data_IF_984771357130
#
_entry.id   IF_984771357130
#
_cell.length_a   1.000
_cell.length_b   1.000
_cell.length_c   1.000
_cell.angle_alpha   90.00
_cell.angle_beta   90.00
_cell.angle_gamma   90.00
#
_symmetry.space_group_name_H-M   'P 1'
#
loop_
_entity.id
_entity.type
_entity.pdbx_description
1 polymer ?
#
# COMPACT_ATOMS: atom_id res chain seq x y z
N UNK A 1 25.70 29.75 -28.50
CA UNK A 1 26.03 28.72 -29.21
C UNK A 1 27.25 28.43 -28.71
N UNK A 2 27.13 27.09 -27.69
CA UNK A 2 28.37 27.04 -26.77
C UNK A 2 29.35 25.85 -27.20
N UNK A 3 30.36 26.12 -28.03
CA UNK A 3 31.25 24.92 -28.50
C UNK A 3 31.79 24.22 -27.77
N UNK A 4 31.97 24.54 -26.19
CA UNK A 4 33.02 23.74 -25.79
C UNK A 4 32.39 23.23 -23.92
N UNK A 5 31.29 23.24 -23.66
CA UNK A 5 30.27 23.47 -23.00
C UNK A 5 29.46 21.92 -22.96
N UNK A 6 29.62 20.88 -21.70
CA UNK A 6 28.69 20.25 -21.61
C UNK A 6 27.68 19.88 -21.91
N UNK A 7 26.72 19.42 -22.27
CA UNK A 7 25.29 19.56 -22.31
C UNK A 7 24.54 19.55 -20.77
N UNK A 8 23.59 19.98 -20.52
CA UNK A 8 22.69 19.75 -19.00
C UNK A 8 21.37 18.54 -19.74
N UNK A 9 21.76 17.41 -20.34
CA UNK A 9 20.67 16.78 -20.85
C UNK A 9 19.52 16.21 -20.30
N UNK A 10 18.31 16.22 -20.66
CA UNK A 10 16.96 15.41 -20.83
C UNK A 10 16.06 14.67 -21.53
N UNK A 11 15.58 13.81 -21.07
CA UNK A 11 14.42 13.29 -22.29
C UNK A 11 13.43 13.59 -22.15
N UNK A 12 12.55 13.95 -23.15
CA UNK A 12 11.20 13.54 -23.32
C UNK A 12 10.81 12.88 -24.18
N UNK A 13 9.09 12.21 -23.42
CA UNK A 13 8.46 11.65 -24.17
C UNK A 13 7.57 11.90 -25.01
N UNK A 14 6.73 11.50 -26.12
CA UNK A 14 6.02 12.18 -26.67
C UNK A 14 4.96 11.05 -27.33
N UNK A 15 3.69 11.14 -27.07
CA UNK A 15 2.61 10.55 -27.92
C UNK A 15 2.08 11.14 -29.10
N UNK A 16 1.71 10.34 -30.22
CA UNK A 16 1.32 10.82 -31.47
C UNK A 16 -0.26 10.32 -30.94
N UNK A 17 -0.99 11.84 -31.42
CA UNK A 17 -2.81 12.08 -30.86
C UNK A 17 -2.95 11.52 -31.76
N UNK A 18 -4.61 11.76 -32.21
CA UNK A 18 -5.20 11.09 -33.16
C UNK A 18 -5.84 11.86 -34.54
N UNK A 19 -4.99 13.25 -34.10
CA UNK A 19 -4.50 14.42 -35.03
C UNK A 19 -3.47 14.58 -35.59
N UNK A 20 -2.88 13.34 -35.43
CA UNK A 20 -0.89 13.60 -35.77
C UNK A 20 0.35 14.72 -35.08
N UNK A 21 -0.81 15.16 -34.28
CA UNK A 21 0.53 16.06 -33.00
C UNK A 21 0.70 15.12 -31.74
N UNK A 22 2.34 15.60 -31.65
CA UNK A 22 2.45 15.02 -30.46
C UNK A 22 2.66 15.67 -29.46
N UNK A 23 2.15 15.13 -28.29
CA UNK A 23 1.47 15.65 -27.17
C UNK A 23 2.72 14.75 -25.99
N UNK A 24 3.06 15.35 -25.04
CA UNK A 24 4.04 15.48 -24.51
C UNK A 24 3.58 14.53 -23.23
N UNK A 25 3.93 13.25 -22.87
CA UNK A 25 3.61 12.42 -21.62
C UNK A 25 4.74 12.24 -20.48
N UNK A 26 5.94 12.61 -20.45
CA UNK A 26 7.13 12.81 -19.66
C UNK A 26 7.69 13.00 -20.32
N UNK A 27 8.69 13.40 -18.61
CA UNK A 27 9.83 14.47 -18.88
C UNK A 27 11.30 13.84 -17.73
N UNK A 28 12.13 13.12 -17.92
CA UNK A 28 13.11 13.01 -17.23
C UNK A 28 13.63 14.01 -15.98
N UNK A 29 14.48 13.56 -14.95
CA UNK A 29 15.91 14.57 -14.57
C UNK A 29 16.28 15.28 -15.60
N UNK A 30 16.61 16.40 -15.04
CA UNK A 30 18.22 17.01 -16.05
C UNK A 30 19.35 16.64 -15.52
N UNK A 31 20.45 16.18 -16.12
CA UNK A 31 21.43 16.09 -15.48
C UNK A 31 22.73 16.97 -16.17
N UNK A 32 23.40 17.31 -15.14
CA UNK A 32 24.25 18.57 -15.36
C UNK A 32 25.90 17.96 -16.09
N UNK A 33 26.20 18.95 -16.98
CA UNK A 33 27.76 19.13 -17.83
C UNK A 33 27.97 17.47 -17.63
N UNK A 34 27.09 16.60 -18.17
CA UNK A 34 27.30 15.52 -19.35
C UNK A 34 26.87 15.17 -20.25
N UNK A 35 27.49 14.53 -21.50
CA UNK A 35 27.46 13.86 -22.92
C UNK A 35 26.86 12.25 -23.07
N UNK A 36 26.79 11.79 -21.20
CA UNK A 36 26.15 10.72 -21.28
C UNK A 36 25.74 10.73 -19.58
N UNK A 37 24.51 10.96 -20.22
CA UNK A 37 23.69 11.03 -19.11
C UNK A 37 23.13 9.12 -19.07
N UNK A 38 22.82 9.09 -17.48
CA UNK A 38 22.05 7.71 -16.73
C UNK A 38 21.04 8.50 -16.25
N UNK A 39 19.53 8.22 -16.84
CA UNK A 39 18.78 8.58 -16.15
C UNK A 39 18.16 7.69 -15.34
N UNK A 40 17.02 7.98 -14.20
CA UNK A 40 15.99 6.71 -13.30
C UNK A 40 15.65 6.15 -14.32
N UNK A 41 15.29 4.89 -13.89
CA UNK A 41 14.03 3.94 -14.12
C UNK A 41 12.59 4.69 -13.94
N UNK A 42 12.13 4.92 -15.13
CA UNK A 42 10.40 5.24 -15.70
C UNK A 42 9.21 4.16 -15.76
N UNK A 43 8.43 4.28 -15.19
CA UNK A 43 7.04 3.45 -14.76
C UNK A 43 6.15 4.29 -15.67
N UNK A 44 5.53 4.01 -16.75
CA UNK A 44 4.54 4.29 -17.92
C UNK A 44 3.51 4.08 -18.01
N UNK A 45 2.13 4.36 -18.10
CA UNK A 45 1.16 3.52 -17.94
C UNK A 45 0.82 3.55 -19.72
N UNK A 46 0.75 2.44 -20.23
CA UNK A 46 0.76 2.00 -21.93
C UNK A 46 -0.29 3.13 -22.75
N UNK A 47 -1.55 3.36 -22.05
CA UNK A 47 -2.63 3.50 -22.18
C UNK A 47 -2.27 5.51 -22.35
N UNK A 48 -1.59 5.87 -22.01
CA UNK A 48 -0.90 7.42 -21.25
C UNK A 48 0.15 7.75 -22.40
N UNK A 49 0.72 6.82 -22.84
CA UNK A 49 2.17 6.70 -23.68
C UNK A 49 1.62 6.42 -24.94
N UNK A 50 0.76 5.32 -25.72
CA UNK A 50 0.86 4.86 -27.18
C UNK A 50 -0.75 4.45 -26.56
N UNK A 51 -1.60 4.93 -26.11
CA UNK A 51 -3.22 4.43 -26.43
C UNK A 51 -3.21 2.94 -26.03
N UNK A 52 -2.65 1.95 -25.10
CA UNK A 52 -2.34 1.04 -25.53
C UNK A 52 -2.16 0.00 -25.96
N UNK A 53 -1.52 0.69 -27.63
CA UNK A 53 -0.86 -0.16 -28.85
C UNK A 53 0.34 0.13 -28.71
N UNK A 54 1.15 -0.98 -28.19
CA UNK A 54 2.85 -0.96 -28.20
C UNK A 54 3.55 -1.05 -29.63
N UNK A 55 2.92 -0.67 -30.79
CA UNK A 55 3.09 -0.63 -32.07
C UNK A 55 3.13 0.93 -32.29
N UNK A 56 2.36 1.15 -31.61
CA UNK A 56 2.44 2.81 -32.29
C UNK A 56 3.56 3.61 -31.69
N UNK A 57 3.70 4.84 -32.60
CA UNK A 57 5.40 5.11 -32.74
C UNK A 57 5.04 6.27 -31.18
N UNK A 58 5.64 6.41 -31.06
CA UNK A 58 5.86 7.37 -29.58
C UNK A 58 7.38 8.11 -30.44
N UNK A 59 7.60 9.52 -30.04
CA UNK A 59 8.99 10.11 -30.45
C UNK A 59 9.80 10.38 -29.03
N UNK A 60 10.88 10.13 -28.84
CA UNK A 60 11.83 10.55 -27.63
C UNK A 60 12.81 11.60 -28.01
N UNK A 61 12.72 12.95 -27.33
CA UNK A 61 13.46 13.94 -27.78
C UNK A 61 14.26 13.94 -26.86
N UNK A 62 15.81 13.89 -27.09
CA UNK A 62 16.95 14.68 -25.92
C UNK A 62 16.94 16.14 -26.00
N UNK A 63 17.15 16.91 -25.40
CA UNK A 63 17.26 18.40 -25.17
C UNK A 63 18.19 18.46 -24.16
N UNK A 64 18.41 19.98 -24.54
CA UNK A 64 19.65 20.41 -23.70
C UNK A 64 19.26 21.60 -22.58
N UNK A 65 19.03 21.64 -21.51
CA UNK A 65 18.35 22.44 -20.22
C UNK A 65 19.46 23.48 -20.33
N UNK A 66 18.83 24.78 -20.82
CA UNK A 66 19.61 26.37 -20.14
C UNK A 66 18.52 27.14 -19.06
N UNK A 67 19.95 27.39 -18.60
CA UNK A 67 19.27 28.48 -17.04
C UNK A 67 18.08 29.53 -17.12
N UNK A 68 18.13 29.77 -19.05
CA UNK A 68 16.76 30.75 -19.04
C UNK A 68 15.52 29.80 -19.59
N UNK A 69 15.48 28.97 -18.97
CA UNK A 69 14.10 28.52 -19.03
C UNK A 69 13.84 27.70 -20.73
N UNK A 70 14.70 27.93 -21.58
CA UNK A 70 14.14 27.20 -23.07
C UNK A 70 15.51 25.92 -22.94
N UNK A 71 14.53 25.11 -23.85
CA UNK A 71 15.53 24.09 -23.91
C UNK A 71 15.72 24.22 -25.56
N UNK A 72 17.15 23.32 -25.78
CA UNK A 72 17.33 23.21 -27.41
C UNK A 72 17.54 21.90 -27.85
N UNK A 73 16.65 20.68 -28.42
CA UNK A 73 17.13 19.83 -29.01
C UNK A 73 18.45 19.60 -29.25
N UNK A 74 18.80 18.19 -28.68
CA UNK A 74 19.75 17.68 -29.35
C UNK A 74 19.74 16.61 -30.04
N UNK A 75 18.87 16.27 -30.25
CA UNK A 75 18.34 15.29 -31.64
C UNK A 75 17.14 14.22 -30.59
N UNK A 76 16.14 13.56 -32.16
CA UNK A 76 15.00 12.84 -31.60
C UNK A 76 15.10 11.70 -32.43
N UNK A 77 14.49 10.45 -32.08
CA UNK A 77 13.98 9.37 -32.70
C UNK A 77 12.64 9.10 -32.28
N UNK A 78 12.34 8.35 -33.52
CA UNK A 78 11.22 7.44 -33.39
C UNK A 78 11.06 6.47 -33.40
N UNK A 79 10.32 5.79 -32.27
CA UNK A 79 10.87 4.38 -31.71
C UNK A 79 9.07 3.91 -31.40
N UNK A 80 9.02 2.44 -31.21
CA UNK A 80 7.64 1.62 -30.43
C UNK A 80 8.06 1.16 -29.17
N UNK A 81 7.09 1.14 -28.44
CA UNK A 81 7.52 0.10 -27.21
C UNK A 81 7.79 -1.23 -27.31
N UNK A 82 7.27 -1.89 -28.54
CA UNK A 82 7.91 -3.48 -29.06
C UNK A 82 9.45 -2.91 -29.35
N UNK A 83 9.59 -2.16 -30.24
CA UNK A 83 11.22 -1.91 -30.20
C UNK A 83 11.78 -1.95 -28.58
N UNK A 84 11.74 -1.01 -27.91
CA UNK A 84 12.07 -0.85 -26.66
C UNK A 84 12.37 -1.74 -25.89
N UNK A 85 11.51 -2.65 -25.93
CA UNK A 85 11.21 -3.91 -25.00
C UNK A 85 11.80 -4.98 -25.71
N UNK A 86 12.87 -4.83 -26.86
CA UNK A 86 13.86 -5.74 -27.45
C UNK A 86 15.09 -5.71 -26.36
N UNK A 87 15.22 -4.72 -25.86
CA UNK A 87 15.99 -4.42 -24.60
C UNK A 87 16.40 -5.89 -23.30
N UNK A 88 15.50 -6.42 -23.44
CA UNK A 88 15.23 -7.46 -22.63
C UNK A 88 15.60 -8.47 -22.93
N UNK A 89 15.57 -8.66 -24.16
CA UNK A 89 16.24 -10.22 -24.86
C UNK A 89 17.92 -9.99 -25.32
N UNK A 90 17.78 -8.49 -25.86
CA UNK A 90 19.51 -8.59 -26.53
C UNK A 90 20.46 -7.62 -25.40
N UNK A 91 20.05 -7.42 -23.97
CA UNK A 91 20.70 -6.99 -23.00
C UNK A 91 20.89 -5.57 -23.08
N UNK A 92 20.94 -4.60 -24.32
CA UNK A 92 20.58 -3.33 -24.46
C UNK A 92 20.04 -2.90 -26.11
N UNK A 93 19.51 -2.30 -26.45
CA UNK A 93 19.09 -1.54 -27.93
C UNK A 93 19.13 -0.60 -27.99
N UNK A 94 19.73 0.45 -29.14
CA UNK A 94 20.37 1.29 -29.68
C UNK A 94 19.50 1.84 -30.43
N UNK A 95 19.42 3.45 -30.28
CA UNK A 95 18.76 4.31 -31.51
C UNK A 95 19.06 5.64 -31.47
N UNK A 96 19.59 6.18 -32.89
CA UNK A 96 20.45 7.50 -33.27
C UNK A 96 19.30 8.20 -32.90
N UNK A 97 19.82 9.50 -32.20
CA UNK A 97 19.34 11.01 -32.15
C UNK A 97 19.49 11.51 -33.58
N UNK A 98 18.50 12.13 -33.99
CA UNK A 98 18.51 12.59 -35.06
C UNK A 98 17.81 14.00 -34.70
N UNK A 99 18.79 14.98 -35.15
CA UNK A 99 18.59 16.32 -35.23
C UNK A 99 18.18 16.93 -36.33
N UNK A 100 16.86 17.03 -36.80
CA UNK A 100 16.22 17.16 -38.48
C UNK A 100 16.70 18.35 -39.40
N UNK A 101 16.94 19.63 -38.43
CA UNK A 101 18.12 20.42 -39.59
C UNK A 101 18.98 20.15 -39.51
N UNK A 102 20.00 18.98 -39.36
CA UNK A 102 21.17 19.03 -39.22
C UNK A 102 21.43 18.01 -40.66
N UNK A 103 20.14 16.86 -40.70
CA UNK A 103 20.13 15.72 -41.92
C UNK A 103 20.23 16.36 -43.16
N UNK A 104 20.50 17.54 -43.58
CA UNK A 104 20.70 18.17 -44.92
C UNK A 104 22.51 18.13 -45.32
N UNK A 105 23.22 18.07 -44.02
CA UNK A 105 24.90 17.84 -43.82
C UNK A 105 25.21 16.33 -44.37
N UNK A 106 25.66 15.91 -45.73
CA UNK A 106 26.03 14.89 -45.89
C UNK A 106 26.97 13.98 -44.92
N UNK A 107 27.52 14.68 -44.19
CA UNK A 107 28.89 14.41 -43.58
C UNK A 107 28.18 14.17 -41.80
N UNK A 108 27.05 14.60 -41.94
CA UNK A 108 26.02 14.54 -40.09
C UNK A 108 25.42 12.55 -40.14
N UNK A 109 25.64 12.24 -38.94
CA UNK A 109 25.40 10.58 -38.77
C UNK A 109 24.60 10.76 -37.97
N UNK A 110 24.71 11.18 -36.92
CA UNK A 110 23.57 10.99 -35.62
C UNK A 110 23.87 12.53 -34.69
N UNK A 111 23.33 13.16 -33.23
CA UNK A 111 23.60 13.67 -32.37
C UNK A 111 23.88 13.14 -30.88
N UNK A 112 24.13 11.32 -31.37
CA UNK A 112 23.91 10.60 -30.09
C UNK A 112 23.53 9.58 -30.39
N UNK A 113 23.26 8.79 -29.30
CA UNK A 113 22.31 7.44 -29.51
C UNK A 113 21.25 7.17 -28.14
N UNK A 114 19.95 6.66 -28.55
CA UNK A 114 19.47 6.33 -27.33
C UNK A 114 19.82 5.31 -26.75
N UNK A 115 20.39 4.84 -25.69
CA UNK A 115 20.80 3.41 -25.38
C UNK A 115 19.45 2.77 -24.17
N UNK A 116 18.93 2.24 -24.78
CA UNK A 116 17.75 1.18 -23.74
C UNK A 116 18.02 0.02 -23.19
N UNK A 117 18.88 0.30 -21.71
CA UNK A 117 19.36 -1.08 -20.93
C UNK A 117 18.52 -2.09 -21.03
N UNK A 118 17.34 -1.44 -20.31
CA UNK A 118 16.17 -2.73 -20.51
C UNK A 118 15.21 -1.74 -20.27
N UNK A 119 13.74 -2.64 -20.78
CA UNK A 119 12.60 -2.15 -20.82
C UNK A 119 11.73 -3.67 -21.00
N UNK A 120 10.49 -3.30 -19.82
CA UNK A 120 9.51 -4.56 -19.74
C UNK A 120 8.18 -4.13 -19.64
N UNK A 121 7.78 -4.82 -20.22
CA UNK A 121 5.97 -4.75 -20.61
C UNK A 121 5.97 -5.83 -19.19
N UNK A 122 4.88 -5.10 -18.14
CA UNK A 122 4.45 -5.79 -17.00
C UNK A 122 2.99 -5.61 -16.77
N UNK A 123 2.13 -6.91 -16.95
CA UNK A 123 0.64 -6.60 -16.42
C UNK A 123 0.40 -6.35 -14.93
N UNK A 124 -0.61 -4.79 -14.79
CA UNK A 124 -0.82 -4.49 -13.47
C UNK A 124 -2.22 -5.36 -13.49
N UNK A 125 -1.97 -5.66 -11.86
CA UNK A 125 -3.79 -6.91 -11.86
C UNK A 125 -4.15 -5.57 -10.58
N UNK A 126 -5.48 -5.49 -10.76
CA UNK A 126 -6.18 -4.56 -9.82
C UNK A 126 -6.69 -5.03 -8.60
N UNK A 127 -6.94 -4.67 -7.51
CA UNK A 127 -7.43 -5.19 -6.34
C UNK A 127 -8.03 -6.32 -6.52
N UNK A 128 -9.51 -5.74 -7.13
CA UNK A 128 -10.90 -7.43 -7.83
C UNK A 128 -10.01 -8.10 -9.23
N UNK A 129 -8.92 -8.09 -9.12
CA UNK A 129 -8.48 -8.81 -10.28
C UNK A 129 -7.47 -9.67 -9.35
N UNK A 130 -6.98 -9.34 -8.75
CA UNK A 130 -6.18 -10.59 -6.84
C UNK A 130 -7.57 -11.21 -6.48
N UNK A 131 -8.31 -10.67 -6.29
CA UNK A 131 -9.78 -11.47 -5.43
C UNK A 131 -10.50 -12.47 -6.09
N UNK A 132 -10.76 -12.13 -7.29
CA UNK A 132 -11.31 -12.99 -8.35
C UNK A 132 -10.71 -14.01 -8.84
N UNK A 133 -9.16 -13.50 -9.10
CA UNK A 133 -8.37 -14.44 -9.21
C UNK A 133 -7.94 -15.50 -8.23
N UNK A 134 -8.80 -15.52 -7.32
CA UNK A 134 -8.28 -16.41 -5.82
C UNK A 134 -7.16 -16.32 -4.57
N UNK A 135 -6.97 -14.84 -4.83
CA UNK A 135 -6.47 -14.60 -3.55
C UNK A 135 -7.18 -14.50 -2.29
N UNK A 136 -6.57 -15.10 -1.63
CA UNK A 136 -7.47 -14.86 -0.14
C UNK A 136 -6.80 -14.15 1.13
N UNK A 137 -8.21 -12.75 1.49
CA UNK A 137 -8.03 -11.73 2.18
C UNK A 137 -8.29 -12.49 3.63
N UNK A 138 -6.85 -12.26 4.59
CA UNK A 138 -7.23 -13.01 6.20
C UNK A 138 -7.52 -11.77 6.88
N UNK A 139 -9.15 -11.61 7.24
CA UNK A 139 -9.08 -10.04 8.11
C UNK A 139 -9.13 -10.82 10.11
N UNK A 140 -8.03 -10.00 10.52
CA UNK A 140 -7.85 -10.49 11.83
C UNK A 140 -8.77 -8.68 12.85
N UNK A 141 -9.20 -8.82 13.55
CA UNK A 141 -9.57 -8.01 14.67
C UNK A 141 -8.63 -8.08 16.09
N UNK A 142 -8.19 -7.15 16.38
CA UNK A 142 -8.00 -6.63 17.87
C UNK A 142 -8.86 -5.88 18.54
N UNK A 143 -9.50 -5.61 19.75
CA UNK A 143 -10.25 -5.16 20.50
C UNK A 143 -8.86 -5.12 21.25
N UNK A 144 -9.11 -3.39 22.13
CA UNK A 144 -8.55 -2.65 23.25
C UNK A 144 -9.37 -3.34 24.07
N UNK A 145 -8.67 -4.09 25.79
CA UNK A 145 -9.83 -3.94 26.17
C UNK A 145 -8.59 -3.31 27.80
N UNK A 146 -8.37 -2.07 27.87
CA UNK A 146 -7.70 -1.39 28.49
C UNK A 146 -8.39 -0.37 29.77
N UNK A 147 -7.82 -0.36 30.68
CA UNK A 147 -8.67 0.20 31.76
C UNK A 147 -9.45 2.09 31.32
N UNK A 148 -8.45 2.54 30.50
CA UNK A 148 -9.04 3.49 29.48
C UNK A 148 -10.61 3.56 29.32
N UNK A 149 -10.74 2.60 29.16
CA UNK A 149 -12.19 2.24 28.32
C UNK A 149 -13.50 1.97 29.35
N UNK A 150 -12.73 1.79 30.77
CA UNK A 150 -13.63 1.85 32.42
C UNK A 150 -14.48 0.39 32.34
N UNK A 151 -14.43 0.16 33.36
CA UNK A 151 -15.57 -0.96 33.39
C UNK A 151 -16.94 -0.99 32.90
N UNK A 152 -17.36 -2.20 32.64
CA UNK A 152 -18.53 -2.14 31.40
C UNK A 152 -19.95 -1.74 32.00
N UNK A 153 -19.68 -2.37 33.41
CA UNK A 153 -20.29 -1.88 34.12
C UNK A 153 -20.81 -0.41 34.31
N UNK A 154 -20.11 0.20 34.03
CA UNK A 154 -20.21 1.62 34.05
C UNK A 154 -21.15 2.30 32.91
N UNK A 155 -22.22 3.12 32.95
CA UNK A 155 -22.53 3.79 31.71
C UNK A 155 -21.85 4.43 30.82
N UNK A 156 -21.14 5.03 31.37
CA UNK A 156 -20.01 5.68 30.29
C UNK A 156 -19.27 5.21 30.08
N UNK A 157 -18.57 3.61 30.28
CA UNK A 157 -17.76 3.29 29.65
C UNK A 157 -17.65 2.83 28.19
N UNK A 158 -17.05 2.41 27.12
CA UNK A 158 -17.26 2.41 25.88
C UNK A 158 -17.60 1.22 25.84
N UNK A 159 -16.93 -0.14 26.49
CA UNK A 159 -17.78 -1.23 26.50
C UNK A 159 -18.83 -1.94 27.12
N UNK A 160 -19.69 -0.84 27.69
CA UNK A 160 -21.15 -0.78 28.35
C UNK A 160 -21.81 -1.24 27.26
N UNK A 161 -22.53 -2.28 27.19
CA UNK A 161 -23.08 -2.91 26.24
C UNK A 161 -25.11 -2.11 26.85
N UNK A 162 -25.22 -1.59 26.04
CA UNK A 162 -26.69 -0.57 26.36
C UNK A 162 -27.81 -1.38 25.92
N UNK A 163 -28.74 -0.30 25.56
CA UNK A 163 -30.08 -1.24 24.84
C UNK A 163 -29.76 -1.11 23.48
N UNK A 164 -30.88 -2.63 23.14
CA UNK A 164 -29.65 -3.14 21.88
C UNK A 164 -28.63 -3.67 21.93
N UNK A 165 -27.99 -3.72 22.88
CA UNK A 165 -26.84 -4.22 22.73
C UNK A 165 -25.47 -3.77 21.85
N UNK A 166 -25.88 -2.54 21.85
CA UNK A 166 -24.67 -1.45 21.35
C UNK A 166 -23.60 -0.67 22.65
N UNK A 167 -22.77 -0.95 21.90
CA UNK A 167 -21.37 0.28 22.02
C UNK A 167 -20.50 0.47 20.72
N UNK A 168 -19.55 1.42 20.71
CA UNK A 168 -18.82 2.02 19.58
C UNK A 168 -17.65 0.43 19.22
N UNK A 169 -17.51 0.02 20.13
CA UNK A 169 -16.84 -1.29 19.66
C UNK A 169 -17.36 -2.37 19.01
N UNK A 170 -18.95 -2.72 18.97
CA UNK A 170 -19.63 -3.72 18.85
C UNK A 170 -20.09 -3.32 17.30
N UNK A 171 -20.51 -1.60 17.18
CA UNK A 171 -20.81 -1.01 15.96
C UNK A 171 -19.98 -1.23 14.90
N UNK A 172 -18.56 -1.08 15.41
CA UNK A 172 -16.88 -1.30 14.49
C UNK A 172 -17.21 -2.32 14.28
N UNK A 173 -17.44 -3.75 14.67
CA UNK A 173 -16.97 -5.25 14.66
C UNK A 173 -18.29 -5.74 13.59
N UNK A 174 -19.37 -4.90 13.91
CA UNK A 174 -20.57 -5.70 13.00
C UNK A 174 -20.74 -4.76 12.05
N UNK A 175 -20.09 -3.61 11.33
CA UNK A 175 -19.80 -2.98 10.37
C UNK A 175 -19.10 -3.73 9.32
N UNK A 176 -17.38 -3.65 9.88
CA UNK A 176 -16.49 -4.14 9.25
C UNK A 176 -16.67 -5.91 9.27
N UNK A 177 -16.50 -6.47 10.09
CA UNK A 177 -16.90 -8.01 9.72
C UNK A 177 -18.46 -8.47 9.01
N UNK A 178 -19.75 -7.50 9.06
CA UNK A 178 -20.44 -7.59 8.31
C UNK A 178 -20.35 -7.57 6.87
N UNK A 179 -19.45 -6.89 6.12
CA UNK A 179 -19.15 -6.23 4.72
C UNK A 179 -18.29 -7.22 4.55
N UNK A 180 -16.54 -7.13 5.30
CA UNK A 180 -15.57 -8.14 5.26
C UNK A 180 -15.25 -9.68 4.65
N UNK A 181 -17.00 -10.56 5.75
CA UNK A 181 -16.93 -11.94 5.18
C UNK A 181 -17.15 -12.12 3.93
N UNK A 182 -17.76 -11.31 3.25
CA UNK A 182 -17.97 -11.62 1.75
C UNK A 182 -16.75 -11.69 0.67
N UNK A 183 -15.72 -11.25 1.08
CA UNK A 183 -14.17 -11.35 0.81
C UNK A 183 -13.48 -12.51 1.38
N UNK A 184 -13.56 -12.96 2.74
CA UNK A 184 -13.13 -14.23 3.55
C UNK A 184 -13.89 -15.54 2.99
N UNK A 185 -12.74 -16.40 2.07
CA UNK A 185 -12.98 -17.60 1.79
C UNK A 185 -13.96 -18.37 2.89
N UNK A 186 -12.93 -18.47 3.79
CA UNK A 186 -14.02 -19.73 4.90
C UNK A 186 -14.31 -18.66 6.34
N UNK A 187 -14.35 -16.96 6.40
CA UNK A 187 -14.94 -16.27 7.43
C UNK A 187 -14.56 -17.05 8.42
N UNK A 188 -13.35 -17.69 8.90
CA UNK A 188 -12.65 -17.45 10.05
C UNK A 188 -11.97 -16.51 10.49
N UNK A 189 -12.43 -15.56 11.74
CA UNK A 189 -11.90 -14.28 11.95
C UNK A 189 -11.16 -14.81 12.71
N UNK A 190 -9.47 -14.87 13.21
CA UNK A 190 -8.99 -14.27 14.34
C UNK A 190 -8.60 -12.87 14.94
N UNK A 191 -9.40 -13.27 15.93
CA UNK A 191 -9.72 -12.37 17.30
C UNK A 191 -9.08 -12.11 17.93
N UNK A 192 -8.12 -10.80 18.99
CA UNK A 192 -7.51 -11.22 19.43
C UNK A 192 -7.76 -9.27 20.81
N UNK A 193 -7.66 -9.73 22.18
CA UNK A 193 -7.79 -8.74 22.69
C UNK A 193 -5.94 -8.17 23.18
N UNK A 194 -6.19 -6.92 23.85
CA UNK A 194 -5.21 -6.32 24.03
C UNK A 194 -5.09 -5.81 25.56
N UNK A 195 -4.21 -5.31 26.43
CA UNK A 195 -4.25 -4.64 27.51
C UNK A 195 -5.27 -4.73 28.65
N UNK A 196 -5.36 -6.01 28.87
CA UNK A 196 -6.24 -6.84 29.79
C UNK A 196 -5.24 -7.99 30.87
N UNK A 197 -5.87 -8.27 32.32
CA UNK A 197 -5.34 -9.31 32.60
C UNK A 197 -6.05 -10.39 32.34
N UNK A 198 -5.60 -11.71 32.18
CA UNK A 198 -6.38 -12.64 32.04
C UNK A 198 -6.85 -13.38 33.58
N UNK A 199 -7.87 -14.54 33.67
CA UNK A 199 -8.44 -14.97 34.54
C UNK A 199 -7.38 -15.80 35.30
N UNK A 200 -6.39 -16.30 34.79
CA UNK A 200 -5.18 -17.59 35.03
C UNK A 200 -3.95 -17.12 34.71
N UNK A 201 -3.56 -15.37 35.27
CA UNK A 201 -2.15 -15.00 34.69
C UNK A 201 -2.50 -14.02 35.63
N UNK A 202 -1.35 -13.77 36.43
CA UNK A 202 -1.07 -11.91 37.38
C UNK A 202 -0.32 -10.85 36.37
N UNK A 203 0.21 -11.11 34.93
CA UNK A 203 0.46 -10.29 34.28
C UNK A 203 -0.51 -9.31 33.34
N UNK A 204 -0.55 -8.30 33.01
CA UNK A 204 -1.10 -7.79 31.61
C UNK A 204 -0.57 -8.51 30.25
N UNK A 205 -1.95 -9.08 29.41
CA UNK A 205 -1.31 -9.54 28.43
C UNK A 205 -1.73 -8.32 27.41
N UNK A 206 -1.07 -8.37 26.32
CA UNK A 206 -1.03 -7.53 25.64
C UNK A 206 -1.16 -8.27 24.46
N UNK A 207 -1.24 -9.32 24.15
CA UNK A 207 -2.39 -9.84 22.50
C UNK A 207 -2.76 -11.44 23.35
N UNK A 208 -4.05 -11.59 23.36
CA UNK A 208 -4.83 -12.78 23.76
C UNK A 208 -5.59 -13.54 22.72
N UNK A 209 -6.31 -14.06 22.75
CA UNK A 209 -7.25 -14.46 21.89
C UNK A 209 -8.37 -14.24 22.31
N UNK A 210 -9.56 -13.67 22.29
CA UNK A 210 -11.06 -13.36 22.27
C UNK A 210 -11.84 -14.86 22.88
N UNK A 211 -10.96 -15.67 22.26
CA UNK A 211 -12.02 -17.32 22.69
C UNK A 211 -11.18 -17.75 23.64
N UNK A 212 -10.27 -17.26 24.36
CA UNK A 212 -9.36 -17.70 25.55
C UNK A 212 -8.84 -19.04 25.32
N UNK A 213 -8.73 -19.34 23.99
CA UNK A 213 -8.07 -20.39 23.48
C UNK A 213 -6.64 -20.68 22.99
N UNK A 214 -5.80 -20.35 23.27
CA UNK A 214 -4.30 -20.13 22.74
C UNK A 214 -4.46 -21.37 21.38
N UNK A 215 -4.79 -22.07 21.12
CA UNK A 215 -4.86 -23.13 20.39
C UNK A 215 -5.50 -22.54 18.74
N UNK A 216 -7.02 -21.95 19.60
CA UNK A 216 -8.00 -21.62 18.65
C UNK A 216 -8.55 -20.32 18.70
N UNK A 217 -7.64 -19.04 18.02
CA UNK A 217 -8.40 -18.04 18.32
C UNK A 217 -9.07 -17.29 17.30
N UNK A 218 -9.86 -18.27 16.29
CA UNK A 218 -10.80 -18.13 14.97
C UNK A 218 -12.45 -18.22 15.61
N UNK A 219 -12.72 -17.07 14.83
CA UNK A 219 -14.13 -17.19 15.14
C UNK A 219 -14.60 -17.53 13.66
N UNK A 220 -15.88 -18.23 14.07
CA UNK A 220 -16.34 -18.82 12.62
C UNK A 220 -17.61 -17.35 12.66
N UNK A 221 -17.33 -17.00 11.71
CA UNK A 221 -18.38 -15.42 11.30
C UNK A 221 -18.47 -14.46 12.17
N UNK A 222 -19.00 -13.50 11.87
CA UNK A 222 -19.46 -12.22 12.64
C UNK A 222 -20.00 -12.22 13.87
N UNK A 223 -20.91 -13.43 14.02
CA UNK A 223 -21.64 -13.57 15.14
C UNK A 223 -21.10 -14.18 16.44
N UNK A 224 -20.20 -15.45 15.44
CA UNK A 224 -18.87 -15.46 16.56
C UNK A 224 -18.30 -14.59 17.33
N UNK A 225 -17.91 -14.02 16.64
CA UNK A 225 -16.81 -13.21 17.06
C UNK A 225 -17.38 -11.88 17.78
N UNK A 226 -18.90 -11.11 17.49
CA UNK A 226 -19.74 -10.79 18.74
C UNK A 226 -19.77 -11.76 20.12
N UNK A 227 -19.90 -12.47 20.22
CA UNK A 227 -20.27 -13.90 20.94
C UNK A 227 -18.82 -13.72 22.03
N UNK A 228 -17.75 -13.84 21.11
CA UNK A 228 -16.50 -14.07 21.61
C UNK A 228 -15.88 -12.86 22.64
N UNK A 229 -15.65 -11.65 21.54
CA UNK A 229 -15.79 -10.38 22.73
C UNK A 229 -16.71 -10.35 23.93
N UNK A 230 -18.16 -10.54 23.49
CA UNK A 230 -18.78 -10.20 25.07
C UNK A 230 -18.41 -11.28 26.24
N UNK A 231 -18.49 -12.55 25.38
CA UNK A 231 -17.36 -13.73 27.09
C UNK A 231 -16.44 -13.27 27.04
N UNK A 232 -15.24 -12.97 26.74
CA UNK A 232 -14.05 -12.05 26.32
C UNK A 232 -14.14 -11.01 27.70
N UNK A 233 -14.83 -10.33 27.97
CA UNK A 233 -15.30 -8.94 28.72
C UNK A 233 -15.60 -9.33 30.19
N UNK A 234 -16.03 -10.30 29.98
CA UNK A 234 -17.00 -10.71 31.31
C UNK A 234 -15.95 -11.53 31.87
N UNK A 235 -14.55 -11.95 31.62
CA UNK A 235 -13.94 -12.80 31.99
C UNK A 235 -12.52 -12.55 32.47
N UNK A 236 -12.17 -11.30 31.40
CA UNK A 236 -11.09 -10.47 31.65
C UNK A 236 -11.39 -9.11 32.81
N UNK A 237 -10.03 -8.91 33.31
CA UNK A 237 -9.67 -7.29 33.63
C UNK A 237 -9.13 -6.72 33.19
N UNK A 238 -10.20 -5.85 32.82
CA UNK A 238 -9.28 -4.14 32.05
C UNK A 238 -8.06 -3.73 32.76
N UNK A 239 -7.22 -3.67 32.19
CA UNK A 239 -5.45 -3.14 32.51
C UNK A 239 -5.71 -1.98 31.63
N UNK A 240 -3.70 -1.83 32.11
CA UNK A 240 -2.73 -0.95 31.33
C UNK A 240 -1.45 -1.38 31.60
N UNK A 241 -0.30 -1.34 30.36
CA UNK A 241 -0.51 -0.24 29.12
C UNK A 241 -1.22 -0.58 27.79
N UNK A 242 -1.97 0.31 27.30
CA UNK A 242 -2.16 0.08 25.84
C UNK A 242 -1.18 -0.25 24.80
N UNK A 243 -0.20 -1.58 24.30
CA UNK A 243 0.58 -1.62 23.72
C UNK A 243 0.00 -2.32 22.73
N UNK A 244 0.20 -1.83 21.28
CA UNK A 244 -0.26 -2.05 20.19
C UNK A 244 0.95 -3.16 19.56
N UNK A 245 2.50 -2.89 19.81
CA UNK A 245 3.28 -3.37 18.92
C UNK A 245 3.28 -5.38 18.80
N UNK A 246 2.81 -6.00 20.08
CA UNK A 246 2.85 -7.21 20.75
C UNK A 246 1.30 -7.79 19.45
N UNK A 247 0.75 -7.44 19.13
CA UNK A 247 -0.63 -7.70 18.37
C UNK A 247 -0.39 -7.17 16.98
N UNK A 248 0.60 -6.61 16.61
CA UNK A 248 1.02 -6.31 14.90
C UNK A 248 1.91 -7.24 14.99
N UNK A 249 2.59 -7.78 15.91
CA UNK A 249 3.87 -8.34 15.50
C UNK A 249 3.35 -10.21 15.63
N UNK A 250 2.28 -10.09 16.17
CA UNK A 250 1.42 -11.43 16.21
C UNK A 250 1.09 -11.75 14.76
N UNK A 251 0.56 -10.63 14.14
CA UNK A 251 -0.32 -11.22 12.80
C UNK A 251 0.85 -11.06 11.08
N UNK A 252 1.88 -10.17 12.03
CA UNK A 252 2.98 -9.95 10.61
C UNK A 252 3.72 -11.50 11.28
N UNK A 253 3.85 -12.10 11.95
CA UNK A 253 4.75 -13.32 12.04
C UNK A 253 3.66 -14.54 11.25
N UNK A 254 2.59 -14.30 11.34
CA UNK A 254 1.45 -14.93 10.22
C UNK A 254 1.77 -14.53 8.84
N UNK A 255 1.41 -13.38 8.65
CA UNK A 255 2.02 -13.11 6.85
C UNK A 255 3.35 -13.11 6.67
N UNK A 256 4.48 -13.25 7.79
CA UNK A 256 5.57 -13.91 6.86
C UNK A 256 5.93 -15.46 6.68
N UNK A 257 4.63 -16.22 7.02
CA UNK A 257 4.72 -17.59 6.85
C UNK A 257 4.26 -18.00 5.13
N UNK A 258 3.72 -16.69 4.95
CA UNK A 258 2.62 -17.02 3.39
C UNK A 258 3.97 -17.23 2.54
N UNK A 259 4.19 -18.09 1.66
CA UNK A 259 5.25 -18.49 0.85
C UNK A 259 4.58 -18.28 -0.61
N UNK A 260 4.80 -17.40 -1.31
CA UNK A 260 4.33 -17.13 -2.85
C UNK A 260 5.09 -17.80 -3.48
N UNK A 261 5.11 -19.39 -3.53
CA UNK A 261 5.39 -20.36 -4.40
C UNK A 261 5.06 -19.55 -5.96
N UNK A 262 5.85 -20.01 -6.84
CA UNK A 262 5.72 -19.83 -8.30
C UNK A 262 4.91 -18.41 -8.85
N UNK A 263 5.38 -17.34 -7.88
CA UNK A 263 5.07 -15.81 -8.09
C UNK A 263 3.52 -15.85 -7.61
N UNK A 264 2.95 -16.57 -7.51
CA UNK A 264 1.32 -16.36 -7.11
C UNK A 264 0.94 -15.69 -5.83
N UNK A 265 0.12 -14.34 -5.64
CA UNK A 265 -0.62 -13.95 -5.02
C UNK A 265 -1.75 -14.68 -4.12
N UNK A 266 -1.00 -16.00 -2.90
CA UNK A 266 -2.07 -16.08 -2.75
C UNK A 266 -2.93 -16.11 -1.57
N UNK A 267 -2.30 -15.12 -0.97
CA UNK A 267 -3.00 -14.35 0.18
C UNK A 267 -2.59 -13.11 0.96
N UNK A 268 -3.21 -12.18 1.87
CA UNK A 268 -2.79 -10.83 2.23
C UNK A 268 -3.73 -11.12 3.62
N UNK A 269 -2.75 -10.13 4.80
CA UNK A 269 -3.59 -10.19 5.99
C UNK A 269 -4.05 -8.61 6.25
N UNK A 270 -5.05 -8.61 6.35
CA UNK A 270 -5.82 -7.33 6.99
C UNK A 270 -6.32 -7.25 8.27
N UNK A 271 -5.07 -6.52 8.96
CA UNK A 271 -5.58 -6.21 10.78
C UNK A 271 -6.34 -5.19 10.89
N UNK A 272 -7.62 -5.27 11.84
CA UNK A 272 -8.16 -4.16 12.73
C UNK A 272 -7.78 -4.27 13.93
N UNK A 273 -7.47 -2.71 13.85
CA UNK A 273 -7.11 -2.69 15.78
C UNK A 273 -7.93 -1.36 16.03
N UNK A 274 -9.17 -2.08 16.87
CA UNK A 274 -9.72 -1.38 17.33
C UNK A 274 -9.77 -0.62 19.16
N UNK A 275 -9.84 0.95 18.96
CA UNK A 275 -8.56 1.13 20.45
C UNK A 275 -9.56 2.73 20.65
N UNK A 276 -9.33 2.73 21.94
CA UNK A 276 -9.95 4.45 22.45
C UNK A 276 -8.62 5.15 22.28
N UNK A 277 -7.61 5.08 21.85
CA UNK A 277 -6.80 5.89 21.34
C UNK A 277 -5.32 6.52 21.66
N UNK A 278 -5.30 5.33 22.94
CA UNK A 278 -3.75 5.68 23.59
C UNK A 278 -3.08 4.52 23.46
N UNK A 279 -1.47 4.81 22.81
CA UNK A 279 -0.92 3.87 22.59
C UNK A 279 0.28 4.05 22.95
N UNK A 280 0.59 3.45 23.96
CA UNK A 280 2.28 3.56 25.06
C UNK A 280 3.26 3.20 24.75
N UNK A 281 3.26 2.26 23.61
CA UNK A 281 4.51 1.85 23.29
C UNK A 281 4.87 2.23 21.79
N UNK A 282 4.62 3.75 21.94
CA UNK A 282 5.25 4.11 20.40
C UNK A 282 6.20 3.70 19.68
N UNK A 283 7.48 3.58 20.55
CA UNK A 283 8.84 3.30 19.75
C UNK A 283 8.59 1.80 19.19
N UNK A 284 8.07 0.78 19.94
CA UNK A 284 7.70 -0.42 19.16
C UNK A 284 7.01 -0.70 18.33
N UNK A 285 5.94 0.08 18.52
CA UNK A 285 5.02 -0.23 17.00
C UNK A 285 5.36 0.38 15.80
N UNK A 286 5.96 1.40 16.18
CA UNK A 286 7.15 2.01 15.03
C UNK A 286 7.59 0.89 14.14
N UNK A 287 8.58 0.09 15.55
CA UNK A 287 9.05 -0.83 14.72
C UNK A 287 8.45 -1.87 14.35
N UNK A 288 7.69 -2.70 14.74
CA UNK A 288 6.72 -3.26 14.30
C UNK A 288 5.74 -2.99 12.95
N UNK A 289 5.13 -1.93 13.08
CA UNK A 289 4.58 -1.74 11.38
C UNK A 289 5.92 -1.50 10.95
N UNK A 290 7.28 -1.03 11.13
CA UNK A 290 8.15 -0.66 9.74
C UNK A 290 8.69 -2.20 9.25
N UNK A 291 8.43 -3.10 10.33
CA UNK A 291 9.09 -4.17 9.62
C UNK A 291 7.98 -5.39 9.23
N UNK A 292 6.66 -4.83 9.53
CA UNK A 292 5.44 -5.32 8.77
C UNK A 292 5.26 -5.28 7.11
N UNK A 293 5.74 -3.44 7.17
CA UNK A 293 5.65 -2.72 5.78
C UNK A 293 6.24 -3.63 4.29
N UNK A 294 7.29 -4.97 5.01
CA UNK A 294 7.24 -5.81 4.04
C UNK A 294 7.12 -7.07 3.72
N UNK A 295 5.65 -6.94 3.97
CA UNK A 295 5.17 -8.36 4.63
C UNK A 295 3.61 -8.03 3.88
N UNK A 296 2.77 -9.13 3.38
CA UNK A 296 1.57 -9.23 2.78
C UNK A 296 0.27 -8.86 3.84
N UNK A 297 0.93 -7.38 4.25
CA UNK A 297 0.15 -7.07 5.16
C UNK A 297 -0.54 -5.58 5.91
N UNK A 298 -1.88 -5.60 5.87
CA UNK A 298 -2.25 -4.28 6.16
C UNK A 298 -2.91 -3.68 7.55
N UNK A 299 -2.87 -2.60 8.53
CA UNK A 299 -3.41 -2.79 9.37
C UNK A 299 -4.66 -1.00 9.32
N UNK A 300 -5.45 -1.43 9.59
CA UNK A 300 -6.54 -0.20 9.99
C UNK A 300 -7.10 -0.20 11.70
N UNK A 301 -6.46 0.79 11.82
CA UNK A 301 -7.08 1.78 13.02
C UNK A 301 -8.00 2.52 13.45
N UNK A 302 -8.96 1.99 13.94
CA UNK A 302 -10.31 2.66 14.25
C UNK A 302 -10.59 3.19 15.92
N UNK A 303 -10.22 4.24 15.56
CA UNK A 303 -10.55 5.00 17.31
C UNK A 303 -11.94 5.11 17.40
N UNK A 304 -11.92 4.49 18.85
CA UNK A 304 -13.69 4.73 19.71
C UNK A 304 -13.60 6.03 20.66
N UNK A 305 -14.88 6.18 20.94
CA UNK A 305 -14.89 7.43 21.98
C UNK A 305 -14.65 8.43 21.37
N UNK A 306 -14.28 9.75 22.13
CA UNK A 306 -13.91 11.04 21.92
C UNK A 306 -12.38 11.73 22.76
N UNK A 307 -11.46 10.89 22.65
CA UNK A 307 -10.24 11.02 22.90
C UNK A 307 -9.33 11.66 21.90
N UNK A 308 -8.28 11.80 22.33
CA UNK A 308 -7.24 12.30 21.30
C UNK A 308 -6.41 11.01 20.85
N UNK A 309 -6.96 11.60 19.54
CA UNK A 309 -6.24 10.02 18.45
C UNK A 309 -4.64 10.70 17.86
N UNK A 310 -3.96 11.58 18.56
CA UNK A 310 -2.48 12.17 17.83
C UNK A 310 -2.06 10.87 17.52
N UNK A 311 -1.53 10.29 18.70
CA UNK A 311 -0.67 8.91 18.03
C UNK A 311 -1.00 8.24 17.48
N UNK A 312 -2.46 7.52 17.20
CA UNK A 312 -3.13 6.83 15.59
C UNK A 312 -2.76 7.80 14.35
N UNK A 313 -2.91 9.12 14.67
CA UNK A 313 -2.49 9.72 13.14
C UNK A 313 -1.64 10.22 13.01
N UNK A 314 0.01 9.70 13.67
CA UNK A 314 1.47 9.97 13.60
C UNK A 314 1.38 8.97 12.88
N UNK A 315 0.85 7.46 13.40
CA UNK A 315 0.87 6.32 12.83
C UNK A 315 0.55 6.07 11.18
N UNK A 316 -0.21 6.91 11.24
CA UNK A 316 -1.45 6.73 9.35
C UNK A 316 -0.30 6.82 8.73
N UNK A 317 0.84 8.14 8.77
CA UNK A 317 1.71 8.12 7.53
C UNK A 317 1.57 9.03 6.52
N UNK A 318 -0.10 9.54 6.19
CA UNK A 318 -0.24 10.15 4.80
C UNK A 318 0.76 11.26 4.29
N UNK A 319 1.24 11.81 5.50
CA UNK A 319 1.96 13.48 4.90
C UNK A 319 3.47 12.64 4.67
N UNK A 320 4.17 11.29 5.13
CA UNK A 320 5.26 11.30 5.65
C UNK A 320 5.62 9.45 5.68
N UNK A 321 6.75 8.73 5.21
CA UNK A 321 7.32 7.34 5.42
C UNK A 321 7.38 7.45 6.84
N UNK A 322 6.89 6.55 7.20
CA UNK A 322 7.02 5.80 9.02
C UNK A 322 8.86 5.82 9.03
N UNK A 323 9.17 6.32 10.46
CA UNK A 323 10.55 6.13 10.67
C UNK A 323 10.38 4.91 11.88
N UNK A 324 11.27 3.76 12.08
CA UNK A 324 11.59 2.85 13.15
C UNK A 324 12.66 3.99 14.59
N UNK A 325 12.26 3.96 15.25
CA UNK A 325 13.16 4.58 16.33
C UNK A 325 15.15 3.81 15.71
N UNK A 326 15.14 3.10 14.93
CA UNK A 326 16.55 2.53 14.36
C UNK A 326 17.13 3.10 13.37
N UNK A 327 16.38 4.10 12.77
CA UNK A 327 16.37 5.19 11.67
C UNK A 327 15.96 4.39 10.20
N UNK A 328 15.27 3.25 10.63
CA UNK A 328 14.79 2.56 9.05
C UNK A 328 13.51 3.15 8.90
N UNK A 329 13.28 3.53 7.05
CA UNK A 329 12.06 3.06 7.14
C UNK A 329 11.15 2.62 6.81
N UNK A 330 10.05 2.80 6.29
CA UNK A 330 9.11 1.14 6.19
C UNK A 330 9.35 1.53 5.01
N UNK A 331 8.71 0.07 4.46
CA UNK A 331 9.47 -0.20 2.94
C UNK A 331 7.67 0.46 1.81
N UNK A 332 7.13 0.66 2.81
CA UNK A 332 5.47 0.82 2.04
C UNK A 332 4.84 1.32 2.97
N UNK A 333 3.60 2.32 2.85
CA UNK A 333 2.53 2.48 4.03
C UNK A 333 1.81 1.22 3.99
N UNK A 334 1.42 0.94 4.95
CA UNK A 334 0.17 0.01 5.34
C UNK A 334 -0.67 0.34 6.14
N UNK A 335 -0.66 1.04 7.24
CA UNK A 335 -1.64 1.83 7.84
C UNK A 335 -2.34 2.44 7.51
N UNK A 336 -3.68 2.70 7.95
CA UNK A 336 -5.15 3.52 7.58
C UNK A 336 -5.79 4.07 9.08
N UNK A 337 -5.51 4.95 9.54
CA UNK A 337 -6.68 5.39 10.39
C UNK A 337 -8.14 6.25 10.47
N UNK A 338 -9.42 5.26 10.97
CA UNK A 338 -10.21 6.08 11.09
C UNK A 338 -11.03 6.38 12.47
N UNK A 339 -11.17 7.34 12.63
CA UNK A 339 -12.50 7.46 13.64
C UNK A 339 -13.58 7.17 13.57
N UNK A 340 -14.00 6.47 14.36
CA UNK A 340 -15.62 6.11 14.18
C UNK A 340 -16.26 7.18 14.41
N UNK A 341 -16.38 8.08 15.34
CA UNK A 341 -17.12 9.33 15.72
C UNK A 341 -17.62 9.90 15.03
N UNK A 342 -16.83 10.21 13.39
CA UNK A 342 -16.82 11.47 12.85
C UNK A 342 -18.55 10.75 11.76
N UNK A 343 -18.51 9.13 11.61
CA UNK A 343 -19.34 8.88 10.85
C UNK A 343 -20.43 8.15 11.96
N UNK A 344 -20.67 8.34 13.38
CA UNK A 344 -21.47 7.50 13.95
C UNK A 344 -23.40 8.29 13.71
N UNK A 345 -23.50 9.23 12.85
CA UNK A 345 -24.42 10.09 12.28
C UNK A 345 -24.95 9.55 10.83
N UNK A 346 -23.75 9.13 10.03
CA UNK A 346 -23.82 8.52 8.83
C UNK A 346 -24.23 7.26 8.26
N UNK A 347 -24.78 6.96 7.19
CA UNK A 347 -24.95 5.79 6.88
C UNK A 347 -23.52 4.58 6.82
N UNK A 348 -23.70 3.31 7.38
CA UNK A 348 -22.76 2.57 7.81
C UNK A 348 -21.96 2.15 6.57
N UNK A 349 -22.30 2.23 5.20
CA UNK A 349 -21.38 2.65 4.21
C UNK A 349 -20.34 3.41 4.30
N UNK A 350 -20.39 4.75 4.54
CA UNK A 350 -19.95 5.91 4.29
C UNK A 350 -18.50 5.52 5.68
N UNK A 351 -18.76 4.67 6.13
CA UNK A 351 -17.38 4.60 7.64
C UNK A 351 -17.26 3.34 6.77
N UNK A 352 -17.26 2.64 6.35
CA UNK A 352 -17.00 1.31 5.07
C UNK A 352 -16.05 1.83 4.39
N UNK A 353 -16.14 2.64 3.38
CA UNK A 353 -15.90 3.25 2.41
C UNK A 353 -14.53 3.97 2.88
N UNK A 354 -14.44 4.18 3.92
CA UNK A 354 -13.41 5.24 4.93
C UNK A 354 -12.35 3.86 4.98
N UNK A 355 -12.75 2.92 5.19
CA UNK A 355 -11.87 1.57 6.30
C UNK A 355 -11.29 0.65 5.13
N UNK A 356 -12.15 0.98 4.15
CA UNK A 356 -11.71 0.68 3.01
C UNK A 356 -11.08 1.31 1.64
N UNK A 357 -10.30 2.72 2.13
CA UNK A 357 -9.90 3.66 1.06
C UNK A 357 -8.78 3.00 0.65
N UNK A 358 -7.77 2.81 1.75
CA UNK A 358 -6.80 2.12 1.59
C UNK A 358 -5.95 1.16 1.06
N UNK A 359 -6.89 0.13 1.66
CA UNK A 359 -6.66 -1.22 1.40
C UNK A 359 -6.04 -2.05 -0.03
N UNK A 360 -7.35 -1.73 -0.80
CA UNK A 360 -6.85 -1.92 -2.31
C UNK A 360 -5.50 -1.73 -2.86
N UNK A 361 -5.04 -0.23 -2.72
CA UNK A 361 -3.88 0.32 -2.73
C UNK A 361 -2.89 -0.73 -2.53
N UNK A 362 -2.94 -0.67 -1.16
CA UNK A 362 -2.04 -1.11 -0.41
C UNK A 362 -1.78 -2.77 -0.85
N UNK A 363 -2.40 -3.44 -1.02
CA UNK A 363 -2.61 -4.76 -1.37
C UNK A 363 -1.45 -4.47 -2.98
N UNK A 364 -2.85 -3.88 -4.08
CA UNK A 364 -1.99 -3.41 -5.25
C UNK A 364 -0.53 -3.70 -5.35
N UNK A 365 0.28 -2.51 -4.42
CA UNK A 365 1.22 -1.82 -4.51
C UNK A 365 2.53 -3.26 -4.18
N UNK A 366 2.09 -3.68 -2.90
CA UNK A 366 2.79 -5.04 -2.11
C UNK A 366 3.08 -6.11 -2.99
N UNK A 367 1.96 -6.49 -4.23
CA UNK A 367 2.08 -7.44 -4.93
C UNK A 367 2.77 -7.30 -6.20
N UNK A 368 2.62 -6.04 -6.90
CA UNK A 368 3.42 -5.28 -7.97
C UNK A 368 4.85 -5.20 -7.54
N UNK A 369 4.80 -4.83 -6.27
CA UNK A 369 6.51 -4.96 -5.75
C UNK A 369 7.26 -5.82 -5.89
N UNK A 370 6.81 -6.92 -5.16
CA UNK A 370 6.93 -8.46 -5.22
C UNK A 370 6.71 -9.18 -6.73
N UNK A 371 6.33 -8.63 -7.49
CA UNK A 371 6.30 -9.35 -8.88
C UNK A 371 5.20 -10.63 -8.75
N UNK A 372 4.27 -10.45 -8.11
CA UNK A 372 3.53 -11.77 -8.20
C UNK A 372 2.06 -11.30 -8.33
N UNK A 373 1.50 -12.52 -9.31
CA UNK A 373 0.51 -12.21 -10.05
C UNK A 373 -0.79 -13.26 -9.41
N UNK A 374 -2.27 -13.16 -9.78
CA UNK A 374 -3.21 -13.67 -9.29
C UNK A 374 -3.19 -15.43 -9.23
N UNK A 375 -3.89 -15.65 -8.63
CA UNK A 375 -3.50 -17.29 -8.53
C UNK A 375 -3.98 -17.73 -10.01
N UNK A 376 -5.06 -17.72 -10.59
CA UNK A 376 -6.29 -18.43 -11.15
C UNK A 376 -6.53 -17.47 -12.27
N UNK A 377 -5.67 -16.32 -12.75
CA UNK A 377 -5.74 -15.69 -13.89
C UNK A 377 -5.65 -16.11 -15.11
N UNK A 378 -6.47 -16.86 -15.75
CA UNK A 378 -5.75 -17.35 -16.90
C UNK A 378 -5.39 -16.01 -17.84
N UNK A 379 -4.23 -16.12 -18.47
CA UNK A 379 -3.62 -15.51 -19.33
C UNK A 379 -5.02 -14.72 -20.27
N UNK A 380 -4.91 -13.77 -21.05
CA UNK A 380 -6.39 -13.73 -22.26
C UNK A 380 -5.60 -14.40 -23.05
#
# INVERSE_FOLDING_TARGET
QDWFGKSDPFLELYKQTSIGKWKLVYRTEVHKNTLNPRWKNIVLNLQSLCDGNIAKPIKVVCADWNRNGRSNPIGECIVTVMQLNQAKLNNTVMFDLVLPGNVKNSNYKNSGQLVVVLCTICRQYTFLDYIRGGCKLQFSMAIDFTASNKPPSQLDSLHHTGFNDANQYLMVIRAVGGTLQYYDADKQFPAYGFGAQLPSEEKVSQDFPLTLNANNPNCDGVQALIKAYKSCLTKVKLSEPANLAPVINRVATAAKRIKFQSKLAHEYHILFIITDGEVKDMPATREAIVQASKLPLSIVLVGVGSNDFRDLVELDSDDAILTAPSGENAFRDIVQFVPYLDFARDPVEKFLEQVMEEIPHQVEQYFHQMDLQPPNMTSP
#
